data_IF_623520326270
#
_entry.id   IF_623520326270
#
_cell.length_a   1.000
_cell.length_b   1.000
_cell.length_c   1.000
_cell.angle_alpha   90.00
_cell.angle_beta   90.00
_cell.angle_gamma   90.00
#
_symmetry.space_group_name_H-M   'P 1'
#
loop_
_entity.id
_entity.type
_entity.pdbx_description
1 polymer ?
#
# COMPACT_ATOMS: atom_id res chain seq x y z
N UNK A 1 -25.22 -4.76 -12.50
CA UNK A 1 -26.25 -3.49 -12.51
C UNK A 1 -26.37 -3.72 -11.14
N UNK A 2 -26.85 -4.96 -10.24
CA UNK A 2 -27.42 -4.50 -9.17
C UNK A 2 -27.10 -3.97 -8.04
N UNK A 3 -25.24 -3.79 -7.93
CA UNK A 3 -24.85 -2.38 -7.39
C UNK A 3 -24.88 -1.71 -7.30
N UNK A 4 -25.70 -1.29 -8.21
CA UNK A 4 -25.76 0.45 -8.94
C UNK A 4 -26.94 0.71 -8.35
N UNK A 5 -28.27 -0.09 -8.67
CA UNK A 5 -29.69 0.33 -8.26
C UNK A 5 -29.71 0.64 -6.90
N UNK A 6 -29.02 -0.27 -5.88
CA UNK A 6 -29.14 -0.46 -4.32
C UNK A 6 -28.67 0.28 -3.55
N UNK A 7 -27.40 1.31 -4.32
CA UNK A 7 -26.16 1.25 -3.24
C UNK A 7 -26.58 3.22 -2.81
N UNK A 8 -26.37 4.01 -1.82
CA UNK A 8 -26.38 5.54 -1.65
C UNK A 8 -25.26 6.05 -2.45
N UNK A 9 -25.47 7.31 -2.99
CA UNK A 9 -24.56 8.14 -3.42
C UNK A 9 -22.99 7.49 -2.68
N UNK A 10 -22.78 7.39 -1.65
CA UNK A 10 -21.62 7.49 -0.81
C UNK A 10 -21.17 5.45 -0.88
N UNK A 11 -22.22 4.45 -0.45
CA UNK A 11 -21.91 3.23 -0.76
C UNK A 11 -21.06 2.91 -2.43
N UNK A 12 -21.76 3.54 -3.45
CA UNK A 12 -20.94 3.95 -4.46
C UNK A 12 -20.03 4.51 -4.89
N UNK A 13 -19.59 5.60 -4.26
CA UNK A 13 -18.24 5.91 -4.22
C UNK A 13 -17.06 4.69 -3.49
N UNK A 14 -17.56 4.64 -2.39
CA UNK A 14 -16.81 3.67 -1.77
C UNK A 14 -16.50 2.39 -2.48
N UNK A 15 -17.87 1.78 -2.63
CA UNK A 15 -17.42 0.39 -4.00
C UNK A 15 -16.64 0.51 -5.44
N UNK A 16 -16.92 1.92 -5.66
CA UNK A 16 -15.87 2.09 -6.89
C UNK A 16 -14.22 1.82 -6.37
N UNK A 17 -14.29 2.74 -5.36
CA UNK A 17 -12.53 2.74 -4.66
C UNK A 17 -12.05 1.55 -4.37
N UNK A 18 -13.00 0.35 -3.98
CA UNK A 18 -12.37 -0.68 -3.62
C UNK A 18 -12.10 -1.40 -4.84
N UNK A 19 -13.20 -1.71 -6.08
CA UNK A 19 -13.10 -2.10 -7.60
C UNK A 19 -11.43 -1.59 -7.77
N UNK A 20 -11.36 -0.34 -7.77
CA UNK A 20 -9.95 0.31 -8.15
C UNK A 20 -8.80 0.08 -7.53
N UNK A 21 -8.60 -0.56 -6.16
CA UNK A 21 -7.49 -1.03 -5.48
C UNK A 21 -7.83 -2.42 -6.19
N UNK A 22 -8.70 -3.28 -5.97
CA UNK A 22 -8.34 -4.65 -6.04
C UNK A 22 -7.69 -4.33 -7.71
N UNK A 23 -8.40 -3.79 -8.88
CA UNK A 23 -7.61 -3.35 -10.52
C UNK A 23 -6.17 -3.16 -10.47
N UNK A 24 -6.01 -2.43 -9.43
CA UNK A 24 -4.64 -2.36 -9.72
C UNK A 24 -3.99 -2.94 -8.96
N UNK A 25 -3.89 -3.65 -8.02
CA UNK A 25 -3.69 -4.95 -7.84
C UNK A 25 -3.39 -5.98 -8.32
N UNK A 26 -4.85 -6.58 -9.44
CA UNK A 26 -4.83 -7.42 -10.20
C UNK A 26 -3.63 -7.04 -11.53
N UNK A 27 -3.67 -5.78 -11.61
CA UNK A 27 -2.93 -5.30 -13.01
C UNK A 27 -1.67 -5.25 -12.73
N UNK A 28 -0.96 -4.71 -11.45
CA UNK A 28 0.35 -5.49 -10.97
C UNK A 28 1.29 -6.44 -10.91
N UNK A 29 -0.18 -7.29 -10.52
CA UNK A 29 -0.30 -9.08 -10.24
C UNK A 29 0.10 -9.17 -11.29
N UNK A 30 -0.69 -9.65 -12.54
CA UNK A 30 -1.25 -9.75 -13.76
C UNK A 30 0.47 -9.54 -14.40
N UNK A 31 1.15 -8.45 -14.21
CA UNK A 31 2.58 -7.41 -15.02
C UNK A 31 3.51 -8.77 -14.69
N UNK A 32 3.57 -9.14 -13.09
CA UNK A 32 4.40 -9.53 -12.35
C UNK A 32 4.41 -11.03 -12.80
N UNK A 33 3.17 -11.84 -12.51
CA UNK A 33 3.21 -13.33 -12.19
C UNK A 33 2.51 -13.73 -13.71
N UNK A 34 2.58 -13.21 -15.05
CA UNK A 34 2.00 -13.94 -16.10
C UNK A 34 3.33 -13.79 -17.01
N UNK A 35 4.39 -13.60 -16.91
CA UNK A 35 5.45 -13.67 -17.67
C UNK A 35 6.38 -14.42 -16.80
N UNK A 36 6.40 -14.37 -16.05
CA UNK A 36 6.76 -15.88 -15.12
C UNK A 36 6.24 -17.11 -15.36
N UNK A 37 4.99 -17.07 -15.00
CA UNK A 37 4.74 -18.27 -15.51
C UNK A 37 4.54 -18.98 -16.92
N UNK A 38 4.57 -17.99 -17.79
CA UNK A 38 5.22 -18.59 -19.57
C UNK A 38 6.11 -18.89 -19.59
N UNK A 39 7.16 -18.57 -18.44
CA UNK A 39 8.80 -18.75 -18.67
C UNK A 39 8.80 -20.51 -18.20
N UNK A 40 8.14 -20.64 -17.02
CA UNK A 40 7.75 -22.01 -16.45
C UNK A 40 7.01 -23.15 -17.12
N UNK A 41 6.14 -22.84 -18.18
CA UNK A 41 5.17 -23.44 -18.54
C UNK A 41 5.35 -23.73 -20.13
N UNK A 42 6.03 -24.83 -20.50
CA UNK A 42 6.16 -25.13 -21.98
C UNK A 42 6.67 -24.21 -22.88
N UNK A 43 7.69 -23.68 -22.44
CA UNK A 43 9.10 -23.29 -24.21
C UNK A 43 9.37 -24.45 -24.59
N UNK A 44 8.99 -25.74 -24.50
CA UNK A 44 9.27 -27.12 -25.20
C UNK A 44 9.23 -27.74 -26.00
N UNK A 45 7.64 -27.40 -26.08
CA UNK A 45 6.81 -28.73 -27.17
C UNK A 45 5.53 -28.08 -27.50
N UNK A 46 4.74 -26.71 -27.46
CA UNK A 46 3.94 -26.60 -27.74
C UNK A 46 3.96 -25.19 -28.42
N UNK A 47 2.72 -24.75 -29.58
CA UNK A 47 3.33 -23.76 -30.18
C UNK A 47 2.23 -22.40 -29.44
N UNK A 48 2.87 -22.07 -28.36
CA UNK A 48 1.94 -21.24 -27.54
C UNK A 48 0.65 -20.48 -28.01
N UNK A 49 1.09 -19.86 -28.74
CA UNK A 49 -0.05 -19.26 -29.87
C UNK A 49 -1.01 -19.81 -29.94
N UNK A 50 -1.47 -20.88 -29.71
CA UNK A 50 -2.87 -21.81 -29.86
C UNK A 50 -3.66 -22.39 -28.93
N UNK A 51 -2.86 -21.78 -27.30
CA UNK A 51 -4.06 -22.19 -26.39
C UNK A 51 -5.24 -21.78 -26.45
N UNK A 52 -6.27 -22.49 -26.15
CA UNK A 52 -7.80 -21.83 -26.03
C UNK A 52 -7.79 -20.83 -24.71
N UNK A 53 -6.63 -20.94 -23.49
CA UNK A 53 -7.08 -20.11 -22.42
C UNK A 53 -6.52 -18.93 -22.98
N UNK A 54 -5.83 -18.45 -23.68
CA UNK A 54 -5.00 -17.03 -24.25
C UNK A 54 -6.25 -16.42 -25.01
N UNK A 55 -7.55 -17.24 -25.01
CA UNK A 55 -8.84 -15.89 -25.73
C UNK A 55 -9.28 -15.34 -24.60
N UNK A 56 -9.31 -15.46 -23.29
CA UNK A 56 -9.47 -14.53 -22.14
C UNK A 56 -8.19 -13.58 -21.95
N UNK A 57 -7.55 -13.58 -22.63
CA UNK A 57 -6.41 -12.65 -22.39
C UNK A 57 -6.53 -11.24 -23.76
N UNK A 58 -6.96 -10.07 -22.95
CA UNK A 58 -7.15 -8.84 -23.75
C UNK A 58 -6.25 -8.81 -24.71
N UNK A 59 -5.04 -8.73 -24.11
CA UNK A 59 -3.64 -8.11 -24.97
C UNK A 59 -3.34 -9.07 -26.29
N UNK A 60 -3.66 -10.81 -26.04
CA UNK A 60 -3.48 -11.81 -26.82
C UNK A 60 -4.34 -11.38 -28.57
N UNK A 61 -5.68 -11.20 -27.48
CA UNK A 61 -6.72 -10.61 -28.98
C UNK A 61 -5.78 -10.01 -30.44
N UNK A 62 -5.26 -8.39 -29.68
CA UNK A 62 -4.60 -7.63 -30.52
C UNK A 62 -3.29 -7.98 -30.96
N UNK A 63 -2.59 -8.84 -30.60
CA UNK A 63 -1.27 -9.57 -30.71
C UNK A 63 -1.64 -11.00 -31.61
N UNK A 64 -2.76 -11.71 -31.72
CA UNK A 64 -3.74 -12.46 -33.04
C UNK A 64 -3.68 -11.72 -34.10
N UNK A 65 -4.45 -10.71 -33.85
CA UNK A 65 -4.83 -9.46 -35.39
C UNK A 65 -3.52 -9.50 -35.95
N UNK A 66 -2.68 -9.10 -35.28
CA UNK A 66 -1.16 -8.55 -35.90
C UNK A 66 -0.24 -9.28 -36.62
N UNK A 67 -0.24 -10.85 -35.92
CA UNK A 67 0.11 -12.43 -36.34
C UNK A 67 -1.37 -12.30 -37.74
N UNK A 68 -2.25 -12.28 -37.83
CA UNK A 68 -3.07 -12.98 -38.96
C UNK A 68 -2.64 -11.39 -40.29
N UNK A 69 -2.09 -10.19 -39.73
CA UNK A 69 -1.87 -9.46 -40.93
C UNK A 69 -0.62 -9.34 -41.93
N UNK A 70 0.09 -10.49 -40.62
CA UNK A 70 1.68 -10.38 -41.39
C UNK A 70 1.90 -12.08 -41.73
N UNK A 71 1.36 -13.11 -41.26
CA UNK A 71 1.90 -14.10 -41.13
C UNK A 71 0.27 -15.09 -41.56
N UNK A 72 -0.79 -14.60 -41.63
CA UNK A 72 -1.80 -15.35 -42.01
C UNK A 72 -1.67 -16.68 -42.03
N UNK A 73 -2.71 -16.78 -39.99
CA UNK A 73 -2.63 -18.65 -39.39
C UNK A 73 -4.01 -19.05 -39.76
N UNK A 74 -4.34 -20.28 -40.10
CA UNK A 74 -5.39 -20.98 -40.62
C UNK A 74 -6.11 -21.11 -38.71
N UNK A 75 -4.98 -21.31 -37.98
CA UNK A 75 -5.54 -21.78 -36.85
C UNK A 75 -7.01 -21.23 -36.04
N UNK A 76 -8.25 -21.66 -35.35
CA UNK A 76 -9.78 -21.37 -35.54
C UNK A 76 -8.94 -20.29 -34.10
N UNK A 77 -8.20 -20.45 -33.13
CA UNK A 77 -8.02 -19.76 -31.96
C UNK A 77 -7.54 -18.40 -32.44
N UNK A 78 -6.50 -18.49 -33.22
CA UNK A 78 -6.01 -17.03 -33.71
C UNK A 78 -6.97 -15.93 -34.57
N UNK A 79 -7.23 -16.76 -35.25
CA UNK A 79 -8.75 -16.77 -36.29
C UNK A 79 -9.81 -16.08 -35.13
N UNK A 80 -10.88 -16.81 -34.39
CA UNK A 80 -11.29 -15.96 -33.08
C UNK A 80 -10.90 -14.90 -32.38
N UNK A 81 -9.37 -15.05 -31.77
CA UNK A 81 -8.96 -14.05 -31.17
C UNK A 81 -9.01 -12.89 -32.09
N UNK A 82 -8.25 -12.41 -33.21
CA UNK A 82 -7.94 -11.85 -34.07
C UNK A 82 -10.10 -10.99 -34.38
N UNK A 83 -11.08 -11.41 -34.58
CA UNK A 83 -12.20 -11.03 -34.63
C UNK A 83 -12.65 -10.50 -33.46
N UNK A 84 -11.96 -10.78 -32.28
CA UNK A 84 -12.50 -10.88 -30.66
C UNK A 84 -11.53 -9.08 -30.96
N UNK A 85 -10.72 -9.04 -31.26
CA UNK A 85 -9.84 -7.68 -30.94
C UNK A 85 -10.50 -6.48 -31.81
N UNK A 86 -11.44 -6.55 -32.85
CA UNK A 86 -12.45 -5.63 -33.75
C UNK A 86 -13.68 -5.78 -33.24
N UNK A 87 -14.31 -6.71 -32.74
CA UNK A 87 -15.81 -6.73 -31.72
C UNK A 87 -15.69 -6.11 -30.94
N UNK A 88 -14.64 -6.66 -29.64
CA UNK A 88 -14.94 -6.04 -28.43
C UNK A 88 -14.90 -4.61 -28.48
N UNK A 89 -13.99 -3.69 -28.55
CA UNK A 89 -13.63 -2.56 -28.42
C UNK A 89 -14.88 -1.88 -28.50
N UNK A 90 -15.55 -2.16 -29.90
CA UNK A 90 -16.85 -1.79 -30.74
C UNK A 90 -18.29 -2.54 -29.63
N UNK A 91 -18.01 -3.58 -29.34
CA UNK A 91 -19.50 -3.34 -28.54
C UNK A 91 -19.11 -3.16 -26.91
N UNK A 92 -17.85 -2.98 -26.62
CA UNK A 92 -17.55 -2.21 -25.46
C UNK A 92 -17.59 -0.67 -25.54
N UNK A 93 -17.62 0.37 -26.59
CA UNK A 93 -18.05 1.67 -26.51
C UNK A 93 -19.74 1.78 -26.53
N UNK A 94 -20.37 0.85 -26.95
CA UNK A 94 -21.65 0.29 -27.46
C UNK A 94 -22.13 0.03 -26.20
N UNK A 95 -21.80 -0.83 -24.72
CA UNK A 95 -22.26 -1.12 -23.98
C UNK A 95 -21.95 0.16 -22.82
N UNK A 96 -20.73 0.76 -23.16
CA UNK A 96 -20.75 1.94 -21.72
C UNK A 96 -21.57 3.05 -22.51
N UNK A 97 -21.28 3.33 -23.53
CA UNK A 97 -22.66 4.38 -23.84
C UNK A 97 -24.10 4.51 -23.70
N UNK A 98 -24.13 3.07 -23.94
CA UNK A 98 -26.05 2.80 -23.94
C UNK A 98 -26.80 2.68 -22.65
N UNK A 99 -25.54 1.60 -21.52
CA UNK A 99 -25.97 1.27 -20.74
C UNK A 99 -25.33 1.65 -19.30
N UNK A 100 -23.84 2.11 -19.01
CA UNK A 100 -23.24 2.56 -18.14
C UNK A 100 -23.19 4.16 -17.97
N UNK A 101 -22.97 4.59 -18.89
CA UNK A 101 -22.96 6.13 -18.96
C UNK A 101 -24.42 7.28 -18.55
N UNK A 102 -25.81 6.80 -18.74
CA UNK A 102 -26.82 7.18 -18.06
C UNK A 102 -26.72 6.59 -16.87
N UNK A 103 -26.86 5.62 -16.33
CA UNK A 103 -27.08 5.33 -14.44
C UNK A 103 -25.44 6.28 -13.75
N UNK A 104 -23.58 6.07 -14.61
CA UNK A 104 -23.67 6.66 -13.99
C UNK A 104 -23.42 7.96 -13.37
N UNK A 105 -24.01 9.04 -14.37
CA UNK A 105 -24.14 10.55 -14.91
C UNK A 105 -25.10 11.14 -13.80
N UNK A 106 -26.27 9.73 -13.47
CA UNK A 106 -27.79 9.82 -12.47
C UNK A 106 -26.95 9.96 -11.36
N UNK A 107 -26.14 8.63 -10.72
CA UNK A 107 -25.39 8.62 -9.73
C UNK A 107 -24.31 9.74 -9.47
N UNK A 108 -23.60 10.39 -10.50
CA UNK A 108 -22.44 11.91 -10.12
C UNK A 108 -23.42 12.92 -9.82
N UNK A 109 -24.81 12.78 -10.90
CA UNK A 109 -25.73 13.88 -10.13
C UNK A 109 -26.07 13.83 -8.57
N UNK A 110 -26.54 12.87 -8.17
CA UNK A 110 -26.88 12.33 -6.95
C UNK A 110 -26.07 12.70 -5.54
N UNK A 111 -24.66 12.44 -5.86
CA UNK A 111 -23.69 12.79 -5.42
C UNK A 111 -23.41 14.26 -5.24
N UNK A 112 -23.56 14.68 -6.24
CA UNK A 112 -23.16 16.54 -6.43
C UNK A 112 -24.25 17.07 -5.31
N UNK A 113 -25.53 16.72 -5.46
CA UNK A 113 -26.60 17.42 -4.86
C UNK A 113 -26.54 16.55 -3.11
N UNK A 114 -25.88 15.41 -2.96
CA UNK A 114 -26.38 15.09 -1.93
C UNK A 114 -24.86 15.36 -0.81
N UNK A 115 -24.41 16.39 -0.31
CA UNK A 115 -23.00 16.98 0.16
C UNK A 115 -23.91 17.24 1.09
N UNK A 116 -24.92 16.99 1.53
CA UNK A 116 -25.67 17.56 3.33
C UNK A 116 -26.38 16.32 3.82
N UNK A 117 -25.96 15.28 3.93
CA UNK A 117 -26.52 13.79 4.13
C UNK A 117 -25.57 13.82 5.54
N UNK A 118 -25.53 14.19 6.41
CA UNK A 118 -25.04 13.92 7.74
C UNK A 118 -25.30 12.17 7.60
N UNK A 119 -24.27 11.34 8.00
CA UNK A 119 -24.59 10.22 8.11
C UNK A 119 -24.95 9.86 9.66
N UNK A 120 -26.35 9.34 9.70
CA UNK A 120 -27.05 9.61 11.49
C UNK A 120 -25.76 8.72 12.01
N UNK A 121 -25.61 9.28 12.81
CA UNK A 121 -24.49 8.69 13.92
C UNK A 121 -24.88 7.75 14.63
N UNK A 122 -24.65 6.49 14.08
CA UNK A 122 -25.13 5.19 14.66
C UNK A 122 -24.40 5.34 16.37
N UNK A 123 -25.19 5.01 17.27
CA UNK A 123 -25.33 4.84 18.40
C UNK A 123 -23.93 4.04 18.54
N UNK A 124 -22.84 4.05 19.24
CA UNK A 124 -21.83 3.75 19.35
C UNK A 124 -22.58 2.64 20.86
N UNK A 125 -22.47 1.48 20.52
CA UNK A 125 -22.93 0.38 21.24
C UNK A 125 -21.59 -0.09 22.40
N UNK A 126 -22.33 0.40 23.57
CA UNK A 126 -21.36 0.37 24.56
C UNK A 126 -19.88 -0.60 24.72
N UNK A 127 -18.95 0.12 25.64
CA UNK A 127 -17.61 -0.48 26.48
C UNK A 127 -16.99 -1.82 25.65
N UNK A 128 -17.01 -1.69 24.57
CA UNK A 128 -16.22 -2.82 23.79
C UNK A 128 -14.81 -2.05 23.60
N UNK A 129 -14.03 -2.59 24.51
CA UNK A 129 -12.34 -2.29 23.85
C UNK A 129 -12.41 -2.90 22.82
N UNK A 130 -12.04 -1.74 21.53
CA UNK A 130 -11.85 -2.04 20.28
C UNK A 130 -10.61 -2.11 19.87
N UNK A 131 -10.37 -3.04 18.90
CA UNK A 131 -8.51 -3.03 18.74
C UNK A 131 -8.00 -2.16 18.76
N UNK A 132 -8.52 -0.96 18.24
CA UNK A 132 -7.61 0.01 17.99
C UNK A 132 -7.17 0.91 19.53
N UNK A 133 -8.34 0.63 20.31
CA UNK A 133 -7.90 1.12 21.71
C UNK A 133 -7.22 0.11 22.49
N UNK A 134 -7.02 -0.92 22.39
CA UNK A 134 -5.92 -1.77 22.80
C UNK A 134 -4.60 -1.50 22.12
N UNK A 135 -4.39 -1.39 20.86
CA UNK A 135 -3.31 -0.79 20.28
C UNK A 135 -2.65 0.64 20.83
N UNK A 136 -3.84 1.68 21.23
CA UNK A 136 -3.53 2.81 21.61
C UNK A 136 -3.07 2.55 22.86
N UNK A 137 -3.76 1.85 23.94
CA UNK A 137 -3.00 1.60 25.06
C UNK A 137 -1.60 1.19 25.30
N UNK A 138 -1.18 0.24 24.83
CA UNK A 138 0.04 -0.49 24.94
C UNK A 138 1.70 1.13 24.14
N UNK A 139 0.55 1.16 22.67
CA UNK A 139 1.90 1.84 21.83
C UNK A 139 1.92 3.90 22.03
N UNK A 140 0.78 3.87 22.94
CA UNK A 140 0.79 5.69 23.50
C UNK A 140 0.71 5.98 24.87
N UNK A 141 1.15 7.15 25.05
CA UNK A 141 1.25 7.95 26.33
C UNK A 141 -0.24 8.27 26.38
N UNK A 142 -1.09 8.31 27.71
CA UNK A 142 -2.63 8.76 27.70
C UNK A 142 -2.23 10.09 27.46
N UNK A 143 -3.36 10.51 26.91
CA UNK A 143 -3.81 12.11 26.89
C UNK A 143 -3.68 12.56 25.42
N UNK A 144 -3.21 13.79 24.63
CA UNK A 144 -3.42 14.13 23.48
C UNK A 144 -2.73 12.92 22.61
N UNK A 145 -1.48 12.42 22.84
CA UNK A 145 -0.92 11.30 22.33
C UNK A 145 -2.04 9.98 21.34
N UNK A 146 -2.46 9.37 22.74
CA UNK A 146 -3.66 8.58 22.50
C UNK A 146 -4.84 9.01 21.93
N UNK A 147 -5.37 10.37 21.99
CA UNK A 147 -6.58 10.82 21.32
C UNK A 147 -6.35 11.10 19.98
N UNK A 148 -4.64 10.98 19.34
CA UNK A 148 -4.42 11.62 18.02
C UNK A 148 -3.94 10.09 17.04
N UNK A 149 -3.57 9.37 18.17
CA UNK A 149 -3.83 8.00 17.28
C UNK A 149 -4.84 7.11 16.91
N UNK A 150 -5.78 7.39 18.00
CA UNK A 150 -7.42 6.78 17.88
C UNK A 150 -8.06 7.79 16.18
N UNK A 151 -7.64 9.02 16.13
CA UNK A 151 -8.23 9.79 15.55
C UNK A 151 -7.60 9.35 13.70
N UNK A 152 -6.31 9.53 14.11
CA UNK A 152 -5.91 8.91 12.71
C UNK A 152 -5.96 7.28 12.25
N UNK A 153 -5.73 6.43 13.18
CA UNK A 153 -6.16 4.91 13.00
C UNK A 153 -7.76 4.96 12.47
N UNK A 154 -9.01 6.22 13.12
CA UNK A 154 -9.86 6.07 12.18
C UNK A 154 -10.14 6.45 10.73
N UNK A 155 -9.15 7.47 10.97
CA UNK A 155 -9.51 8.30 9.81
C UNK A 155 -8.77 7.28 8.16
N UNK A 156 -7.64 6.74 8.63
CA UNK A 156 -7.19 5.76 7.44
C UNK A 156 -8.02 4.53 6.90
N UNK A 157 -8.34 3.92 8.31
CA UNK A 157 -9.85 3.55 7.92
C UNK A 157 -11.03 3.88 7.11
N UNK A 158 -10.98 5.34 7.04
CA UNK A 158 -12.01 5.40 6.60
C UNK A 158 -12.18 6.85 5.48
N UNK A 159 -11.54 7.17 5.60
CA UNK A 159 -11.09 8.37 4.48
C UNK A 159 -11.09 7.48 3.03
N UNK A 160 -11.51 7.51 2.20
CA UNK A 160 -11.47 6.81 0.53
C UNK A 160 -10.00 7.29 0.03
N UNK A 161 -9.57 8.31 0.11
CA UNK A 161 -8.67 8.81 -0.95
C UNK A 161 -7.36 8.60 -0.52
N UNK A 162 -7.25 8.32 1.30
CA UNK A 162 -6.08 7.63 1.85
C UNK A 162 -5.89 6.00 1.29
N UNK A 163 -7.55 5.47 1.34
CA UNK A 163 -7.45 3.73 1.00
C UNK A 163 -7.11 3.92 -0.40
N UNK A 164 -7.66 4.54 -0.99
CA UNK A 164 -6.90 4.24 -2.86
C UNK A 164 -5.94 4.57 -3.14
N UNK A 165 -5.13 5.14 -2.24
CA UNK A 165 -3.23 5.78 -2.17
C UNK A 165 -2.53 4.92 -2.05
N UNK A 166 -3.01 3.72 -0.62
CA UNK A 166 -2.18 3.27 0.66
C UNK A 166 -1.99 2.04 0.51
N UNK A 167 -3.65 1.61 0.21
CA UNK A 167 -3.86 0.19 0.29
C UNK A 167 -3.52 -0.24 -1.15
N UNK A 168 -3.53 -0.04 -2.13
CA UNK A 168 -2.69 -0.61 -3.58
C UNK A 168 -1.37 -1.50 -3.02
N UNK A 169 -0.94 -0.98 -1.96
CA UNK A 169 0.85 -0.75 -1.60
C UNK A 169 0.87 -2.06 -1.22
N UNK A 170 -0.25 -2.49 -0.15
CA UNK A 170 -0.53 -3.69 0.47
C UNK A 170 -0.59 -4.93 -0.12
N UNK A 171 -1.21 -4.44 -1.37
CA UNK A 171 -1.60 -5.80 -2.20
C UNK A 171 -0.37 -5.86 -2.86
N UNK A 172 0.40 -5.22 -3.87
CA UNK A 172 1.80 -5.41 -4.38
C UNK A 172 2.78 -5.13 -3.84
N UNK A 173 2.76 -5.34 -2.31
CA UNK A 173 3.93 -5.99 -1.45
C UNK A 173 3.45 -7.53 -1.55
N UNK A 174 2.17 -7.96 -1.17
CA UNK A 174 1.78 -9.32 -1.39
C UNK A 174 1.98 -9.89 -3.00
N UNK A 175 1.85 -9.18 -3.93
CA UNK A 175 2.20 -9.93 -5.23
C UNK A 175 3.47 -10.06 -5.34
N UNK A 176 4.62 -9.30 -4.54
CA UNK A 176 6.17 -8.99 -4.74
C UNK A 176 6.68 -10.20 -3.48
N UNK A 177 6.14 -11.10 -2.51
CA UNK A 177 5.87 -11.73 -2.14
C UNK A 177 5.60 -13.51 -2.82
N UNK A 178 4.30 -13.37 -3.24
CA UNK A 178 3.54 -14.18 -4.19
C UNK A 178 4.72 -14.59 -5.33
N UNK A 179 5.29 -13.57 -5.91
CA UNK A 179 6.56 -13.74 -7.13
C UNK A 179 7.53 -14.32 -6.88
N UNK A 180 8.19 -13.90 -5.53
CA UNK A 180 9.60 -13.96 -4.68
C UNK A 180 10.12 -15.74 -4.68
N UNK A 181 8.48 -16.45 -4.28
CA UNK A 181 8.05 -17.80 -4.15
C UNK A 181 7.46 -18.65 -5.42
N UNK A 182 7.16 -18.07 -6.57
CA UNK A 182 6.52 -18.52 -7.81
C UNK A 182 8.20 -18.66 -8.40
N UNK A 183 9.44 -18.19 -8.21
CA UNK A 183 10.58 -18.35 -8.84
C UNK A 183 11.44 -19.48 -8.77
N UNK A 184 11.03 -20.43 -7.93
CA UNK A 184 11.59 -21.64 -7.61
C UNK A 184 10.27 -22.77 -7.80
N UNK A 185 10.96 -24.11 -8.29
CA UNK A 185 9.82 -24.74 -8.96
C UNK A 185 9.00 -25.99 -7.41
N UNK A 186 9.71 -26.07 -6.47
CA UNK A 186 9.33 -26.64 -5.46
C UNK A 186 9.32 -26.15 -4.04
N UNK A 187 8.35 -26.80 -3.10
CA UNK A 187 8.21 -25.77 -1.73
C UNK A 187 9.49 -26.18 -1.37
N UNK A 188 10.90 -26.98 -1.47
CA UNK A 188 11.67 -27.09 -0.98
C UNK A 188 13.07 -26.00 -1.18
N UNK A 189 12.63 -25.85 -2.66
CA UNK A 189 13.48 -24.52 -3.52
C UNK A 189 13.15 -23.39 -2.91
N UNK A 190 11.97 -22.72 -2.48
CA UNK A 190 11.77 -22.09 -2.05
C UNK A 190 12.22 -21.63 -0.53
N UNK A 191 12.00 -22.49 0.40
CA UNK A 191 12.80 -22.82 1.36
C UNK A 191 14.19 -22.40 1.72
N UNK A 192 14.61 -23.26 0.70
CA UNK A 192 16.97 -23.04 0.62
C UNK A 192 16.36 -21.70 -0.27
N UNK A 193 15.37 -20.82 -0.68
CA UNK A 193 15.75 -19.04 -1.75
C UNK A 193 15.48 -18.26 -0.27
N UNK A 194 15.20 -18.84 0.71
CA UNK A 194 14.55 -17.90 2.11
C UNK A 194 15.51 -18.67 3.31
N UNK A 195 16.42 -19.38 3.22
CA UNK A 195 17.45 -19.96 4.03
C UNK A 195 18.68 -19.07 4.49
N UNK A 196 18.52 -18.50 5.66
CA UNK A 196 19.41 -17.54 6.47
C UNK A 196 20.92 -18.34 6.36
N UNK A 197 20.95 -19.59 5.92
CA UNK A 197 22.11 -20.41 5.71
C UNK A 197 22.86 -19.86 4.77
N UNK A 198 22.59 -20.10 3.48
CA UNK A 198 22.63 -19.51 2.18
C UNK A 198 23.19 -17.62 2.05
N UNK A 199 23.96 -17.97 1.12
CA UNK A 199 24.34 -16.24 0.75
C UNK A 199 23.68 -15.99 -0.22
N UNK A 200 23.12 -16.79 -1.07
CA UNK A 200 22.23 -16.05 -1.91
C UNK A 200 20.66 -15.65 -1.88
N UNK A 201 20.10 -16.61 -0.47
CA UNK A 201 19.27 -15.77 0.18
C UNK A 201 18.81 -14.78 0.95
N UNK A 202 20.14 -14.71 1.77
CA UNK A 202 20.13 -13.38 2.49
C UNK A 202 19.65 -12.20 1.51
N UNK A 203 20.20 -11.91 0.00
CA UNK A 203 19.39 -10.61 -0.61
C UNK A 203 17.98 -10.32 -0.73
N UNK A 204 17.57 -11.96 -0.99
CA UNK A 204 16.01 -11.81 -1.17
C UNK A 204 15.22 -11.61 0.30
N UNK A 205 15.69 -12.32 1.73
CA UNK A 205 15.25 -11.84 2.53
C UNK A 205 15.05 -10.40 3.09
N UNK A 206 16.37 -9.82 2.98
CA UNK A 206 16.24 -7.93 2.71
C UNK A 206 15.58 -7.45 2.02
N UNK A 207 15.09 -7.89 0.59
CA UNK A 207 14.10 -6.98 -0.53
C UNK A 207 12.90 -7.25 0.52
N UNK A 208 12.79 -8.54 1.18
CA UNK A 208 11.16 -9.44 1.57
C UNK A 208 10.79 -8.08 2.83
N UNK A 209 11.86 -7.60 3.63
CA UNK A 209 12.28 -7.13 4.89
C UNK A 209 11.86 -5.67 4.16
N UNK A 210 12.98 -4.75 4.22
CA UNK A 210 12.76 -3.76 3.29
C UNK A 210 12.01 -3.32 2.39
N UNK A 211 10.99 -4.21 1.40
CA UNK A 211 9.61 -3.59 0.77
C UNK A 211 8.64 -3.40 1.72
N UNK A 212 8.21 -3.92 3.14
CA UNK A 212 7.31 -3.38 4.19
C UNK A 212 7.10 -2.20 4.00
N UNK A 213 8.49 -1.28 3.96
CA UNK A 213 8.53 -0.22 4.13
C UNK A 213 8.11 1.22 3.21
N UNK A 214 7.60 0.53 1.59
CA UNK A 214 6.55 0.85 0.97
C UNK A 214 5.65 1.03 1.35
N UNK A 215 4.80 0.50 2.16
CA UNK A 215 3.49 0.67 3.05
C UNK A 215 3.52 1.82 3.79
N UNK A 216 4.70 1.75 4.44
CA UNK A 216 5.04 3.17 5.67
C UNK A 216 4.83 4.57 4.75
N UNK A 217 6.02 4.24 3.52
CA UNK A 217 5.85 5.56 2.94
C UNK A 217 5.02 5.98 2.27
N UNK A 218 4.19 5.18 2.03
CA UNK A 218 2.85 5.95 1.42
C UNK A 218 1.64 5.66 2.00
N UNK A 219 1.62 5.10 3.36
CA UNK A 219 0.82 5.68 4.55
C UNK A 219 1.26 6.95 5.27
N UNK A 220 2.32 7.39 6.00
CA UNK A 220 2.85 8.20 6.08
C UNK A 220 2.83 9.41 5.26
N UNK A 221 3.49 9.82 3.67
CA UNK A 221 3.24 10.40 2.63
C UNK A 221 1.84 11.03 2.15
N UNK A 222 0.87 10.37 2.79
CA UNK A 222 -0.50 10.54 2.42
C UNK A 222 -1.26 10.99 3.85
N UNK A 223 -0.39 11.14 5.59
CA UNK A 223 -1.16 11.42 6.51
C UNK A 223 -1.68 12.70 6.40
N UNK A 224 -0.88 13.57 5.90
CA UNK A 224 -1.29 14.97 5.98
C UNK A 224 -2.68 15.56 5.08
N UNK A 225 -3.17 15.03 4.08
CA UNK A 225 -4.03 15.00 3.06
C UNK A 225 -5.25 14.66 3.28
N UNK A 226 -6.17 16.10 3.51
CA UNK A 226 -7.88 15.51 3.17
C UNK A 226 -8.90 16.23 2.37
N UNK A 227 -9.58 15.61 2.34
CA UNK A 227 -10.70 16.56 1.37
C UNK A 227 -11.41 17.31 2.13
N UNK A 228 -11.43 17.07 3.69
CA UNK A 228 -12.14 18.02 4.82
C UNK A 228 -11.21 18.24 5.59
N UNK A 229 -9.53 18.85 4.77
CA UNK A 229 -8.51 19.35 5.36
C UNK A 229 -8.89 21.19 6.35
N UNK A 230 -10.18 21.54 5.37
CA UNK A 230 -10.74 22.70 6.31
C UNK A 230 -11.56 22.19 7.68
N UNK A 231 -11.81 21.10 8.13
CA UNK A 231 -11.71 20.78 9.72
C UNK A 231 -10.84 20.87 10.48
N UNK A 232 -9.64 21.30 10.19
CA UNK A 232 -8.49 21.45 11.17
C UNK A 232 -8.71 22.58 12.05
N UNK A 233 -9.10 23.02 11.47
CA UNK A 233 -9.52 24.28 12.82
C UNK A 233 -9.95 23.64 14.44
N UNK A 234 -9.96 22.38 14.64
CA UNK A 234 -10.59 22.07 15.80
C UNK A 234 -9.45 21.79 16.31
N UNK A 235 -8.16 21.61 15.73
CA UNK A 235 -6.61 21.28 16.35
C UNK A 235 -6.58 22.38 16.89
N UNK A 236 -6.90 23.70 16.67
CA UNK A 236 -6.51 24.77 16.73
C UNK A 236 -7.25 25.81 18.50
N UNK A 237 -8.34 24.92 18.17
CA UNK A 237 -9.37 25.75 19.28
C UNK A 237 -9.03 24.38 20.26
N UNK A 238 -8.55 23.42 20.25
CA UNK A 238 -8.88 22.61 21.41
C UNK A 238 -7.26 22.97 22.28
N UNK A 239 -6.94 22.73 23.22
CA UNK A 239 -6.61 23.57 24.74
C UNK A 239 -5.16 22.84 24.43
N UNK A 240 -4.15 22.51 23.45
CA UNK A 240 -3.15 21.90 22.58
C UNK A 240 -1.87 22.52 23.41
N UNK A 241 -0.61 22.35 24.49
CA UNK A 241 -0.18 22.92 24.47
C UNK A 241 1.15 22.97 23.63
N UNK A 242 1.12 21.71 22.55
CA UNK A 242 1.92 21.61 21.77
C UNK A 242 1.67 20.21 21.07
N UNK A 243 1.98 20.59 19.09
CA UNK A 243 1.58 20.00 18.57
C UNK A 243 2.11 18.37 18.04
N UNK A 244 3.81 18.32 18.88
CA UNK A 244 4.28 17.36 18.67
C UNK A 244 3.64 15.54 19.11
N UNK A 245 2.84 16.28 20.20
CA UNK A 245 2.18 14.62 20.74
C UNK A 245 1.19 14.21 19.56
N UNK A 246 0.46 15.28 19.24
CA UNK A 246 -0.32 14.75 18.22
C UNK A 246 0.31 14.37 16.77
N UNK A 247 1.24 14.73 16.42
CA UNK A 247 2.23 14.05 15.21
C UNK A 247 2.48 12.68 15.56
N UNK A 248 3.31 12.80 16.94
CA UNK A 248 3.84 11.25 17.48
C UNK A 248 2.33 10.22 17.88
N UNK A 249 1.88 10.64 17.99
CA UNK A 249 0.16 9.86 18.04
C UNK A 249 0.00 9.30 16.65
N UNK A 250 -0.37 10.29 15.63
CA UNK A 250 -0.08 9.73 14.00
C UNK A 250 0.81 8.76 13.72
N UNK A 251 1.91 9.37 13.80
CA UNK A 251 3.06 8.21 13.08
C UNK A 251 2.58 6.69 13.53
N UNK A 252 2.67 6.27 14.81
CA UNK A 252 2.94 5.45 16.01
C UNK A 252 1.50 4.67 15.17
N UNK A 253 -0.17 5.68 15.00
CA UNK A 253 -1.37 4.71 13.95
C UNK A 253 -0.62 4.31 12.76
N UNK A 254 -0.17 5.05 12.19
CA UNK A 254 0.86 4.34 10.66
C UNK A 254 1.40 3.15 10.72
N UNK A 255 2.31 3.49 12.04
CA UNK A 255 3.06 1.97 11.83
C UNK A 255 2.15 0.88 12.44
N UNK A 256 1.79 1.27 13.56
CA UNK A 256 1.20 -0.03 14.11
C UNK A 256 -0.54 -0.57 13.50
N UNK A 257 -0.64 0.15 12.57
CA UNK A 257 -1.52 -0.40 11.59
C UNK A 257 -1.18 -1.01 10.19
N UNK A 258 -0.08 -0.48 9.48
CA UNK A 258 0.20 -0.99 8.50
C UNK A 258 1.99 -2.03 8.84
N UNK A 259 2.91 -0.79 9.10
CA UNK A 259 3.69 -1.88 8.98
C UNK A 259 4.51 -2.90 10.30
N UNK A 260 3.33 -2.95 11.12
CA UNK A 260 3.50 -3.63 12.37
C UNK A 260 2.76 -5.70 11.78
N UNK A 261 1.32 -5.15 10.93
CA UNK A 261 1.18 -6.41 10.53
C UNK A 261 1.62 -7.12 8.81
N UNK A 262 2.16 -5.85 8.75
CA UNK A 262 2.84 -6.07 6.95
C UNK A 262 4.79 -7.52 7.58
N UNK A 263 5.21 -6.59 9.10
CA UNK A 263 6.17 -7.28 9.51
C UNK A 263 5.94 -8.56 10.05
N UNK A 264 4.62 -8.56 10.73
CA UNK A 264 4.38 -10.13 11.37
C UNK A 264 4.31 -11.08 10.03
N UNK A 265 3.62 -11.16 9.14
CA UNK A 265 3.37 -11.46 8.08
C UNK A 265 5.08 -12.58 7.12
N UNK A 266 5.82 -11.35 7.49
CA UNK A 266 6.95 -12.23 6.93
C UNK A 266 7.84 -12.56 8.23
N UNK A 267 7.33 -11.97 9.42
CA UNK A 267 8.35 -12.52 10.98
C UNK A 267 7.87 -13.93 11.13
N UNK A 268 6.72 -14.69 10.60
CA UNK A 268 6.00 -15.55 10.92
C UNK A 268 6.65 -16.57 9.85
N UNK A 269 7.04 -16.56 8.37
CA UNK A 269 7.13 -16.69 7.68
C UNK A 269 8.83 -17.06 7.60
N UNK A 270 9.87 -16.20 7.92
CA UNK A 270 10.97 -16.45 7.72
C UNK A 270 11.15 -17.14 9.40
N UNK A 271 10.17 -17.19 10.57
CA UNK A 271 10.47 -18.42 11.63
C UNK A 271 10.12 -19.29 11.17
N UNK A 272 9.21 -19.82 10.55
CA UNK A 272 9.00 -21.71 10.25
C UNK A 272 10.10 -21.84 9.63
N UNK A 273 10.61 -21.22 8.40
CA UNK A 273 12.07 -21.68 7.43
C UNK A 273 12.81 -21.75 8.44
N UNK A 274 13.50 -21.15 9.07
CA UNK A 274 14.76 -20.18 9.93
C UNK A 274 14.90 -20.96 11.43
N UNK A 275 13.34 -20.59 11.90
CA UNK A 275 13.75 -20.51 13.25
C UNK A 275 13.83 -19.54 13.94
N UNK A 276 13.81 -19.75 15.60
CA UNK A 276 13.99 -18.11 15.92
C UNK A 276 14.79 -17.07 15.85
N UNK A 277 15.91 -17.54 14.69
CA UNK A 277 17.22 -16.58 14.63
C UNK A 277 16.80 -15.78 13.60
N UNK A 278 15.79 -15.88 13.18
CA UNK A 278 15.47 -15.01 11.90
C UNK A 278 14.35 -13.92 13.14
N UNK A 279 14.22 -13.62 13.60
CA UNK A 279 13.55 -12.81 14.65
C UNK A 279 14.52 -11.52 14.64
N UNK A 280 16.18 -12.19 15.20
CA UNK A 280 16.87 -10.97 14.49
C UNK A 280 16.90 -9.92 13.86
N UNK A 281 16.85 -10.32 12.63
CA UNK A 281 16.65 -9.88 11.14
C UNK A 281 15.23 -9.05 11.12
N UNK A 282 14.59 -8.89 11.87
CA UNK A 282 13.09 -9.21 11.33
C UNK A 282 12.95 -7.59 12.86
N UNK A 283 13.69 -8.16 13.75
CA UNK A 283 13.78 -6.73 14.59
C UNK A 283 14.80 -6.05 14.18
N UNK A 284 15.60 -5.94 13.58
CA UNK A 284 16.89 -4.85 13.13
C UNK A 284 15.50 -4.12 11.86
N UNK A 285 14.83 -5.01 11.24
CA UNK A 285 14.97 -4.56 9.86
C UNK A 285 12.91 -3.27 10.61
N UNK A 286 12.72 -3.69 11.17
CA UNK A 286 11.48 -3.02 12.45
C UNK A 286 12.10 -1.88 12.52
N UNK A 287 13.62 -1.83 13.47
CA UNK A 287 13.90 -1.00 13.93
C UNK A 287 14.62 0.52 13.08
N UNK A 288 15.12 -0.17 12.05
CA UNK A 288 15.74 0.62 10.74
C UNK A 288 13.68 1.48 10.20
N UNK A 289 13.21 0.55 9.95
CA UNK A 289 11.83 1.28 9.30
C UNK A 289 10.85 2.23 10.01
N UNK A 290 11.03 1.58 11.03
CA UNK A 290 10.51 2.34 12.63
C UNK A 290 11.42 4.11 12.77
N UNK A 291 12.92 4.10 12.04
CA UNK A 291 13.41 4.99 11.96
C UNK A 291 12.88 6.01 11.42
N UNK A 292 12.86 5.25 9.90
CA UNK A 292 12.57 6.06 8.85
C UNK A 292 11.52 6.56 8.79
N UNK A 293 10.36 6.21 9.55
CA UNK A 293 8.96 6.34 9.53
C UNK A 293 8.99 8.05 10.53
N UNK A 294 9.49 8.07 11.76
CA UNK A 294 9.75 9.12 12.28
C UNK A 294 10.70 10.64 10.97
N UNK A 295 11.96 9.89 10.71
CA UNK A 295 12.75 10.99 10.09
C UNK A 295 12.01 11.52 8.61
N UNK A 296 10.54 10.84 8.26
CA UNK A 296 10.15 10.80 7.22
C UNK A 296 8.75 12.28 7.37
N UNK A 297 8.14 12.16 8.83
CA UNK A 297 7.34 13.19 9.28
C UNK A 297 8.25 14.23 9.67
N UNK A 298 9.48 14.20 10.63
CA UNK A 298 9.86 15.51 10.65
C UNK A 298 10.74 15.67 9.49
N UNK A 299 11.38 15.70 8.24
CA UNK A 299 11.89 16.46 6.92
C UNK A 299 10.62 16.14 6.01
N UNK A 300 9.76 16.01 6.23
CA UNK A 300 8.76 16.12 4.84
C UNK A 300 7.00 16.42 5.26
N UNK A 301 6.79 16.96 6.62
CA UNK A 301 5.56 16.94 7.13
C UNK A 301 6.03 18.03 7.94
N UNK A 302 5.40 19.52 6.73
CA UNK A 302 4.93 20.86 7.33
C UNK A 302 3.94 20.78 7.96
N UNK A 303 2.58 20.09 8.13
CA UNK A 303 1.07 20.20 8.54
C UNK A 303 0.76 19.00 9.46
N UNK A 304 0.05 19.64 10.46
CA UNK A 304 -0.85 18.61 11.13
C UNK A 304 -1.61 17.09 10.45
N UNK A 305 -1.60 16.09 10.73
CA UNK A 305 -2.11 15.26 10.07
C UNK A 305 -3.18 15.48 9.58
N UNK A 306 -4.22 14.98 8.65
CA UNK A 306 -5.00 15.66 8.04
C UNK A 306 -5.82 17.28 7.84
N UNK A 307 -4.36 17.88 7.63
CA UNK A 307 -4.65 19.24 7.70
C UNK A 307 -4.85 20.24 6.30
N UNK A 308 -3.75 19.11 5.35
CA UNK A 308 -3.59 19.69 4.10
C UNK A 308 -4.61 19.30 2.88
N UNK A 309 -5.06 20.12 1.80
CA UNK A 309 -5.50 19.55 0.52
C UNK A 309 -4.67 19.07 -0.13
N UNK A 310 -5.01 17.99 -0.79
CA UNK A 310 -4.40 17.40 -1.92
C UNK A 310 -3.76 18.00 -2.72
N UNK A 311 -2.45 18.71 -2.69
CA UNK A 311 -2.25 19.60 -3.72
C UNK A 311 -1.78 19.06 -5.03
N UNK A 312 -2.25 19.43 -6.18
CA UNK A 312 -1.96 19.21 -7.59
C UNK A 312 -0.44 19.66 -8.54
N UNK A 313 -0.38 21.03 -7.87
CA UNK A 313 0.76 21.44 -8.45
C UNK A 313 1.55 20.70 -8.27
N UNK A 314 1.81 20.12 -7.32
CA UNK A 314 3.77 19.46 -6.37
C UNK A 314 3.38 17.89 -6.85
N UNK A 315 3.07 17.61 -7.95
CA UNK A 315 3.57 15.83 -7.89
C UNK A 315 4.81 16.00 -8.48
N UNK A 316 5.58 16.90 -9.08
CA UNK A 316 6.86 16.47 -9.35
C UNK A 316 7.40 16.21 -8.05
N UNK A 317 7.57 17.01 -7.21
CA UNK A 317 8.59 17.50 -6.31
C UNK A 317 7.96 15.92 -5.23
N UNK A 318 7.00 15.92 -5.26
CA UNK A 318 6.68 14.79 -4.37
C UNK A 318 6.74 13.49 -4.99
N UNK A 319 6.85 13.08 -6.38
CA UNK A 319 7.86 11.67 -6.74
C UNK A 319 8.96 11.55 -6.42
N UNK A 320 10.31 12.83 -6.96
CA UNK A 320 11.45 13.20 -6.57
C UNK A 320 11.71 12.44 -4.62
N UNK A 321 10.77 13.05 -3.70
CA UNK A 321 10.60 12.55 -2.35
C UNK A 321 10.30 11.26 -2.17
N UNK A 322 9.98 10.81 -3.06
CA UNK A 322 9.30 9.42 -3.14
C UNK A 322 10.06 8.35 -3.11
N UNK A 323 11.20 8.51 -4.88
CA UNK A 323 12.17 8.16 -4.82
C UNK A 323 13.25 7.89 -3.92
N UNK A 324 13.45 9.36 -3.62
CA UNK A 324 14.74 9.11 -2.66
C UNK A 324 14.78 8.22 -1.37
N UNK A 325 13.08 7.98 -1.08
CA UNK A 325 12.87 7.73 0.13
C UNK A 325 13.06 5.82 -0.16
N UNK A 326 12.71 5.74 -1.41
CA UNK A 326 13.25 4.44 -2.00
C UNK A 326 14.60 3.71 -2.21
N UNK A 327 15.63 5.11 -2.59
CA UNK A 327 16.83 4.58 -2.25
C UNK A 327 17.04 4.26 -1.21
N UNK A 328 16.49 5.09 -0.11
CA UNK A 328 17.07 5.82 1.45
C UNK A 328 17.06 3.73 1.74
N UNK A 329 15.73 3.10 1.85
CA UNK A 329 15.00 1.93 1.82
C UNK A 329 16.22 1.24 1.33
N UNK A 330 16.60 1.19 -0.03
CA UNK A 330 17.46 0.25 -0.49
C UNK A 330 19.21 0.10 0.00
N UNK A 331 19.13 1.36 0.38
CA UNK A 331 20.73 1.42 1.29
C UNK A 331 20.30 0.77 2.82
N UNK A 332 19.62 0.85 3.69
CA UNK A 332 18.91 0.69 5.00
C UNK A 332 18.83 -1.36 4.56
N UNK A 333 18.48 -1.74 3.61
CA UNK A 333 18.70 -3.17 2.98
C UNK A 333 20.57 -3.59 2.81
N UNK A 334 20.78 -2.76 2.25
CA UNK A 334 21.97 -3.22 1.72
C UNK A 334 23.08 -3.09 2.94
N UNK A 335 22.84 -2.21 3.61
CA UNK A 335 23.47 -2.32 4.97
C UNK A 335 23.47 -3.31 6.02
N UNK A 336 22.18 -3.23 6.06
CA UNK A 336 21.43 -4.66 6.97
C UNK A 336 22.57 -5.68 6.09
N UNK A 337 22.17 -6.42 5.06
CA UNK A 337 23.53 -7.26 4.46
C UNK A 337 24.22 -7.49 4.38
N UNK A 338 24.99 -6.48 4.42
CA UNK A 338 26.27 -6.20 4.85
C UNK A 338 26.44 -6.60 6.49
N UNK A 339 25.89 -6.00 7.02
CA UNK A 339 25.94 -6.88 8.72
C UNK A 339 25.22 -7.93 9.13
N UNK A 340 24.94 -8.61 7.93
CA UNK A 340 24.41 -10.10 8.26
C UNK A 340 25.15 -11.44 8.92
N UNK A 341 26.78 -11.41 7.78
CA UNK A 341 27.47 -12.45 8.72
C UNK A 341 27.84 -11.94 10.09
N UNK A 342 27.31 -11.38 10.75
CA UNK A 342 28.10 -11.19 12.29
C UNK A 342 27.10 -10.62 13.30
N UNK A 343 26.84 -11.72 13.91
CA UNK A 343 25.18 -11.55 14.96
C UNK A 343 25.36 -10.45 15.57
N UNK A 344 26.97 -9.81 16.09
CA UNK A 344 26.42 -8.71 16.60
C UNK A 344 26.38 -7.03 16.27
N UNK A 345 27.18 -7.13 14.93
CA UNK A 345 26.88 -6.43 13.89
C UNK A 345 25.07 -5.96 14.02
N UNK A 346 24.96 -6.81 13.41
CA UNK A 346 23.50 -7.10 13.47
C UNK A 346 22.64 -6.53 14.56
N UNK A 347 22.86 -6.74 15.71
CA UNK A 347 22.35 -6.33 16.98
C UNK A 347 22.52 -5.03 16.96
N UNK A 348 23.82 -4.38 17.09
CA UNK A 348 24.43 -3.33 17.20
C UNK A 348 24.00 -2.49 16.27
N UNK A 349 23.56 -2.18 15.05
CA UNK A 349 22.46 -2.27 14.32
C UNK A 349 20.84 -1.71 14.43
N UNK A 350 20.43 -2.79 14.87
CA UNK A 350 19.49 -2.51 15.62
C UNK A 350 19.30 -2.29 17.13
N UNK A 351 20.25 -1.99 17.73
CA UNK A 351 20.01 -1.09 18.71
C UNK A 351 20.20 0.37 18.49
N UNK A 352 21.19 0.23 17.56
CA UNK A 352 21.24 2.36 17.49
C UNK A 352 20.16 2.30 16.21
N UNK A 353 19.61 1.43 15.80
CA UNK A 353 18.12 1.58 14.74
C UNK A 353 17.24 2.28 15.92
N UNK A 354 16.65 1.80 16.96
CA UNK A 354 16.24 1.37 17.80
C UNK A 354 16.35 2.66 18.81
N UNK A 355 17.37 3.04 19.58
CA UNK A 355 18.18 4.28 20.06
C UNK A 355 17.47 5.14 19.07
N UNK A 356 18.25 5.58 17.86
CA UNK A 356 18.01 6.81 17.10
C UNK A 356 16.53 7.08 16.74
N UNK A 357 15.38 6.07 16.86
CA UNK A 357 14.10 5.98 16.52
C UNK A 357 13.47 6.83 17.97
N UNK A 358 13.85 6.41 18.95
CA UNK A 358 13.55 6.31 20.19
C UNK A 358 13.74 8.32 20.54
N UNK A 359 14.75 8.44 19.96
CA UNK A 359 15.36 9.83 20.64
C UNK A 359 14.61 10.69 19.33
N UNK A 360 14.21 10.36 18.18
CA UNK A 360 13.39 11.03 17.20
C UNK A 360 12.19 11.35 17.49
N UNK A 361 11.49 10.10 17.93
CA UNK A 361 10.25 10.35 18.43
C UNK A 361 10.02 11.21 20.06
N UNK A 362 11.09 11.14 20.54
CA UNK A 362 10.90 12.78 21.88
C UNK A 362 11.20 13.56 20.79
N UNK A 363 12.13 14.19 19.87
CA UNK A 363 12.05 15.60 19.65
C UNK A 363 11.05 15.53 18.59
N UNK A 364 10.57 14.45 18.11
CA UNK A 364 8.95 14.67 17.00
C UNK A 364 7.97 15.09 18.27
N UNK A 365 8.11 15.10 19.35
CA UNK A 365 7.23 15.22 20.71
C UNK A 365 7.39 16.83 21.23
N UNK A 366 8.41 17.20 21.34
CA UNK A 366 9.08 18.54 21.30
C UNK A 366 8.18 19.70 20.34
N UNK A 367 7.94 19.19 18.78
CA UNK A 367 7.83 19.86 18.13
C UNK A 367 6.94 20.93 18.36
N UNK A 368 7.28 22.09 18.55
CA UNK A 368 6.22 23.39 18.76
C UNK A 368 5.81 23.67 17.30
N UNK A 369 4.38 25.11 17.59
CA UNK A 369 3.27 24.94 16.66
C UNK A 369 4.54 25.60 15.37
N UNK A 370 5.40 26.71 15.82
CA UNK A 370 5.83 27.55 14.47
C UNK A 370 6.54 26.56 13.48
N UNK A 371 6.90 25.10 13.70
CA UNK A 371 7.38 24.79 12.31
C UNK A 371 6.37 23.92 11.33
N UNK A 372 5.03 24.22 11.75
CA UNK A 372 4.42 23.82 11.26
C UNK A 372 3.22 24.98 10.34
N UNK A 373 3.39 24.93 9.31
CA UNK A 373 2.30 25.45 7.59
C UNK A 373 0.79 25.23 8.29
N UNK A 374 0.28 26.08 8.50
CA UNK A 374 -0.86 26.22 8.10
C UNK A 374 -1.74 26.47 7.04
N UNK A 375 -2.90 26.01 6.12
CA UNK A 375 -3.35 26.19 5.60
C UNK A 375 -4.18 27.36 5.67
N UNK A 376 -4.12 29.16 5.28
CA UNK A 376 -4.88 29.83 5.17
C UNK A 376 -5.90 29.51 4.45
N UNK A 377 -6.95 30.33 4.84
CA UNK A 377 -8.85 29.80 4.67
C UNK A 377 -8.92 30.59 3.38
#
# INVERSE_FOLDING_TARGET
MLVLKVSSPQKFKNIISYIQIVFAVLIYGGYQIVPRLFEKSVLKNTVIGEAPALLLAPPYWFAALLKESTQFSSHPVVLIAAALALLMPVLGIYVVVRFFAPTFNQKLAQISGSSGEAAVAKKVAGNRTTYSQMMANLFTNKGIEQASFLFSWRMMLRNRDFKLKVYPAIGYMLVIFAVSFLRDNSLSDVAEGLDLSSRKSNITIMMLLYITGLVSITSLGQMNFSEHYKAAWMFRVTPVATPGPILSGAVKASIIQFQLPAFMLVAVLLTIINGPMALLHVGVAFCNLSLMAVALVMFSNDYLPWSAPVNKNNQGSSVMKTLALMFALGILGLLHSLAFPYWWACVALGVLAGAAAWFSFRDLQKTGWHRLKTYQY
#
